data_IF_505176618462
#
_entry.id   IF_505176618462
#
_cell.length_a   1.000
_cell.length_b   1.000
_cell.length_c   1.000
_cell.angle_alpha   90.00
_cell.angle_beta   90.00
_cell.angle_gamma   90.00
#
_symmetry.space_group_name_H-M   'P 1'
#
loop_
_entity.id
_entity.type
_entity.pdbx_description
1 polymer ?
#
# COMPACT_ATOMS: atom_id res chain seq x y z
N UNK A 1 11.69 -1.23 3.54
CA UNK A 1 11.46 -2.50 2.98
C UNK A 1 11.47 -3.18 1.68
N UNK A 2 11.45 -1.95 0.39
CA UNK A 2 11.42 -1.95 -1.02
C UNK A 2 12.98 -2.48 -1.03
N UNK A 3 13.44 -2.03 -0.50
CA UNK A 3 15.04 -2.19 -0.84
C UNK A 3 15.94 -3.47 -0.60
N UNK A 4 15.17 -4.35 0.23
CA UNK A 4 15.45 -5.88 0.55
C UNK A 4 14.72 -6.56 -0.81
N UNK A 5 13.40 -6.09 -1.58
CA UNK A 5 13.21 -6.61 -2.42
C UNK A 5 13.73 -6.82 -3.95
N UNK A 6 14.35 -4.86 -4.05
CA UNK A 6 15.03 -4.88 -5.29
C UNK A 6 16.29 -5.56 -4.84
N UNK A 7 17.25 -5.52 -3.90
CA UNK A 7 18.23 -6.40 -4.04
C UNK A 7 18.11 -8.28 -3.80
N UNK A 8 16.83 -8.67 -3.53
CA UNK A 8 16.55 -9.67 -3.98
C UNK A 8 15.82 -10.46 -5.13
N UNK A 9 15.79 -9.61 -6.11
CA UNK A 9 15.43 -9.69 -7.57
C UNK A 9 16.50 -9.54 -8.22
N UNK A 10 17.52 -8.98 -7.86
CA UNK A 10 18.58 -9.42 -8.48
C UNK A 10 19.40 -10.76 -8.63
N UNK A 11 18.92 -10.69 -7.36
CA UNK A 11 19.24 -12.73 -7.18
C UNK A 11 18.53 -13.61 -7.65
N UNK A 12 17.13 -13.66 -7.35
CA UNK A 12 16.21 -14.48 -7.44
C UNK A 12 15.82 -14.00 -9.23
N UNK A 13 15.74 -13.10 -9.90
CA UNK A 13 15.55 -12.65 -11.17
C UNK A 13 14.01 -13.07 -11.46
N UNK A 14 13.22 -13.42 -12.31
CA UNK A 14 11.75 -13.23 -12.98
C UNK A 14 10.83 -14.20 -11.66
N UNK A 15 11.81 -15.61 -11.70
CA UNK A 15 10.96 -16.39 -10.48
C UNK A 15 10.45 -15.59 -8.97
N UNK A 16 11.43 -15.06 -8.43
CA UNK A 16 11.37 -14.14 -7.25
C UNK A 16 10.44 -13.06 -7.27
N UNK A 17 10.52 -12.26 -8.71
CA UNK A 17 9.21 -11.37 -9.13
C UNK A 17 8.11 -11.97 -9.18
N UNK A 18 7.98 -13.20 -9.82
CA UNK A 18 6.65 -14.23 -9.66
C UNK A 18 6.26 -13.97 -8.86
N UNK A 19 7.15 -14.74 -7.46
CA UNK A 19 6.21 -15.06 -6.22
C UNK A 19 6.13 -13.68 -5.49
N UNK A 20 6.14 -12.53 -6.16
CA UNK A 20 5.93 -11.44 -5.46
C UNK A 20 4.92 -10.61 -5.85
N UNK A 21 4.25 -10.88 -7.25
CA UNK A 21 3.34 -10.79 -7.68
C UNK A 21 1.95 -10.98 -7.14
N UNK A 22 0.83 -9.87 -7.39
CA UNK A 22 -0.48 -10.00 -6.66
C UNK A 22 -0.96 -11.08 -6.53
N UNK A 23 -1.58 -11.81 -5.91
CA UNK A 23 -2.42 -13.23 -6.28
C UNK A 23 -2.63 -13.94 -5.07
N UNK A 24 -3.72 -15.10 -5.32
CA UNK A 24 -3.34 -16.31 -4.09
C UNK A 24 -3.26 -16.95 -4.94
N UNK A 25 -2.21 -18.23 -4.26
CA UNK A 25 -2.19 -19.78 -4.58
C UNK A 25 -0.80 -20.07 -5.39
N UNK A 26 -0.72 -20.92 -6.18
CA UNK A 26 0.71 -22.01 -6.03
C UNK A 26 1.66 -20.83 -6.95
N UNK A 27 1.72 -19.38 -7.60
CA UNK A 27 2.19 -19.13 -8.37
C UNK A 27 2.77 -17.35 -7.90
N UNK A 28 2.13 -17.10 -7.22
CA UNK A 28 1.75 -15.61 -6.49
C UNK A 28 1.84 -15.06 -4.87
N UNK A 29 1.78 -14.20 -4.50
CA UNK A 29 1.22 -13.37 -3.45
C UNK A 29 2.03 -13.65 -2.18
N UNK A 30 3.39 -14.50 -2.32
CA UNK A 30 4.02 -15.03 -1.55
C UNK A 30 5.12 -13.71 -0.60
N UNK A 31 4.70 -12.61 -0.58
CA UNK A 31 5.29 -11.44 -0.21
C UNK A 31 5.12 -11.61 1.34
N UNK A 32 3.92 -12.09 2.12
CA UNK A 32 4.07 -12.40 3.19
C UNK A 32 5.21 -13.64 4.06
N UNK A 33 5.25 -13.93 3.47
CA UNK A 33 6.23 -15.38 3.65
C UNK A 33 7.67 -14.60 4.18
N UNK A 34 8.45 -13.80 2.91
CA UNK A 34 9.73 -13.33 3.34
C UNK A 34 8.92 -12.26 4.37
N UNK A 35 8.11 -11.43 4.57
CA UNK A 35 7.65 -10.72 5.47
C UNK A 35 8.13 -11.24 6.85
N UNK A 36 7.33 -12.47 7.05
CA UNK A 36 6.92 -13.19 8.46
C UNK A 36 8.86 -13.64 8.65
N UNK A 37 9.67 -13.97 7.74
CA UNK A 37 10.88 -14.27 8.21
C UNK A 37 11.73 -12.97 8.45
N UNK A 38 11.50 -11.75 8.11
CA UNK A 38 12.36 -10.35 8.38
C UNK A 38 13.00 -10.35 9.60
N UNK A 39 12.23 -11.59 10.89
CA UNK A 39 12.46 -11.60 12.04
C UNK A 39 14.17 -12.36 12.30
N UNK A 40 14.03 -13.07 11.49
CA UNK A 40 15.46 -14.16 11.68
C UNK A 40 16.56 -13.11 10.07
N UNK A 41 16.31 -12.20 9.75
CA UNK A 41 17.29 -11.58 8.95
C UNK A 41 19.01 -11.49 9.47
N UNK A 42 19.39 -11.65 10.35
CA UNK A 42 20.53 -12.24 11.00
C UNK A 42 21.13 -13.05 10.74
N UNK A 43 19.89 -14.18 10.75
CA UNK A 43 20.19 -15.55 10.09
C UNK A 43 20.37 -15.62 8.42
N UNK A 44 19.38 -14.46 8.19
CA UNK A 44 19.78 -14.94 6.60
C UNK A 44 20.63 -13.93 5.74
N UNK A 45 22.14 -13.33 6.04
CA UNK A 45 22.93 -12.45 5.99
C UNK A 45 22.07 -11.29 5.83
N UNK A 46 21.26 -10.92 6.33
CA UNK A 46 20.78 -9.27 6.24
C UNK A 46 20.59 -8.50 7.84
N UNK A 47 20.50 -7.08 7.66
CA UNK A 47 19.23 -6.34 8.67
C UNK A 47 18.98 -5.25 7.81
N UNK A 48 18.27 -4.56 8.51
CA UNK A 48 17.58 -3.43 8.31
C UNK A 48 17.78 -2.07 9.02
N UNK A 49 18.16 -1.00 8.49
CA UNK A 49 18.78 -0.21 9.36
C UNK A 49 17.11 0.91 9.71
N UNK A 50 17.21 1.53 11.06
CA UNK A 50 16.17 2.64 11.77
C UNK A 50 15.33 3.27 10.24
N UNK A 51 15.92 3.20 9.24
CA UNK A 51 14.71 3.94 7.85
C UNK A 51 13.96 2.58 6.84
N UNK A 52 14.18 1.32 7.97
CA UNK A 52 14.00 0.05 6.91
C UNK A 52 14.43 0.18 5.98
N UNK A 53 15.59 1.09 5.23
CA UNK A 53 16.66 0.02 4.42
C UNK A 53 17.49 -1.22 4.67
N UNK A 54 17.55 -2.31 3.51
CA UNK A 54 18.48 -3.54 3.83
C UNK A 54 19.73 -2.97 3.65
N UNK A 55 20.87 -3.81 5.03
CA UNK A 55 22.16 -3.74 4.54
C UNK A 55 22.15 -5.41 4.61
N UNK A 56 22.96 -5.67 3.41
CA UNK A 56 23.61 -6.82 3.39
C UNK A 56 25.20 -6.94 4.33
N UNK A 57 24.59 -7.63 5.57
CA UNK A 57 25.90 -8.45 6.02
C UNK A 57 26.99 -9.45 5.71
N UNK A 58 26.37 -10.14 4.86
CA UNK A 58 27.03 -11.29 4.30
C UNK A 58 26.46 -11.92 3.36
N UNK A 59 27.48 -11.64 2.03
CA UNK A 59 26.97 -11.76 0.86
C UNK A 59 25.83 -12.99 0.38
N UNK A 60 26.84 -14.01 0.29
CA UNK A 60 27.05 -15.58 0.13
C UNK A 60 25.82 -15.88 0.80
N UNK A 61 25.64 -15.65 2.21
CA UNK A 61 24.76 -16.35 3.01
C UNK A 61 23.06 -15.30 2.56
N UNK A 62 23.12 -14.39 2.34
CA UNK A 62 21.80 -13.66 1.97
C UNK A 62 21.20 -13.98 0.50
N UNK A 63 22.45 -14.58 -0.60
CA UNK A 63 22.47 -15.17 -1.99
C UNK A 63 21.93 -16.44 -1.75
N UNK A 64 22.04 -17.04 -1.09
CA UNK A 64 21.78 -18.59 -0.70
C UNK A 64 20.84 -18.55 -0.39
N UNK A 65 19.99 -17.74 0.76
CA UNK A 65 19.11 -17.50 1.80
C UNK A 65 17.87 -17.51 0.33
N UNK A 66 18.01 -16.24 -0.67
CA UNK A 66 17.33 -16.27 -1.39
C UNK A 66 16.93 -17.09 -2.76
N UNK A 67 18.31 -17.58 -3.46
CA UNK A 67 17.82 -18.86 -3.99
C UNK A 67 17.35 -20.03 -3.51
N UNK A 68 17.52 -20.80 -2.08
CA UNK A 68 16.49 -21.29 -1.80
C UNK A 68 15.11 -21.03 -0.99
N UNK A 69 15.24 -20.36 -0.77
CA UNK A 69 13.76 -19.53 -0.72
C UNK A 69 12.94 -19.60 -2.17
N UNK A 70 13.15 -19.45 -3.48
CA UNK A 70 12.47 -18.97 -4.03
C UNK A 70 12.26 -20.69 -4.92
N UNK A 71 13.81 -21.79 -4.81
CA UNK A 71 13.86 -22.99 -4.96
C UNK A 71 12.32 -24.09 -4.17
N UNK A 72 12.34 -23.21 -2.66
CA UNK A 72 11.54 -24.32 -2.12
C UNK A 72 10.12 -23.88 -2.68
N UNK A 73 9.20 -22.24 -2.75
CA UNK A 73 8.67 -21.97 -2.64
C UNK A 73 8.05 -22.83 -3.91
N UNK A 74 8.70 -22.58 -5.02
CA UNK A 74 8.80 -23.41 -6.33
C UNK A 74 8.24 -24.61 -6.37
N UNK A 75 8.92 -25.56 -5.54
CA UNK A 75 8.71 -26.95 -5.08
C UNK A 75 7.52 -27.06 -4.16
N UNK A 76 7.53 -26.40 -3.59
CA UNK A 76 6.05 -25.98 -1.97
C UNK A 76 4.96 -25.01 -2.43
N UNK A 77 4.53 -25.12 -3.75
CA UNK A 77 3.94 -24.17 -4.12
C UNK A 77 2.66 -23.89 -2.94
N UNK A 78 2.11 -24.62 -2.37
CA UNK A 78 1.20 -24.68 -1.23
C UNK A 78 1.62 -24.14 -0.08
N UNK A 79 2.91 -23.66 0.17
CA UNK A 79 3.37 -22.72 1.85
C UNK A 79 2.52 -21.52 1.76
N UNK A 80 2.28 -21.45 2.91
CA UNK A 80 1.15 -20.30 3.67
C UNK A 80 1.83 -20.01 4.83
N UNK A 81 1.86 -18.67 4.90
CA UNK A 81 2.03 -18.08 6.20
C UNK A 81 1.81 -17.96 7.40
N UNK A 82 0.63 -18.52 7.65
CA UNK A 82 0.05 -19.99 9.04
C UNK A 82 1.31 -20.99 9.06
N UNK A 83 2.40 -21.53 7.93
CA UNK A 83 2.71 -22.90 8.29
C UNK A 83 4.34 -21.93 8.77
N UNK A 84 4.55 -20.83 8.16
CA UNK A 84 5.57 -20.20 8.83
C UNK A 84 5.46 -19.79 10.16
N UNK A 85 4.35 -19.52 10.35
CA UNK A 85 3.80 -18.48 11.97
C UNK A 85 3.99 -20.39 13.15
N UNK A 86 3.75 -21.32 12.09
CA UNK A 86 4.08 -22.59 13.56
C UNK A 86 5.25 -23.20 13.86
N UNK A 87 5.73 -23.06 12.28
CA UNK A 87 7.32 -22.97 12.55
C UNK A 87 8.50 -22.22 12.72
N UNK A 88 8.31 -20.99 12.53
CA UNK A 88 9.18 -19.97 13.35
C UNK A 88 10.31 -20.04 12.46
N UNK A 89 11.40 -20.30 13.80
CA UNK A 89 12.92 -20.58 13.07
C UNK A 89 13.30 -21.49 12.70
N UNK A 90 12.55 -22.80 13.31
CA UNK A 90 12.81 -23.93 12.31
C UNK A 90 11.78 -24.22 10.39
N UNK A 91 11.29 -22.97 10.09
CA UNK A 91 11.67 -23.19 8.74
C UNK A 91 12.22 -23.08 8.02
N UNK A 92 13.76 -22.01 8.73
CA UNK A 92 15.11 -21.94 7.85
C UNK A 92 15.32 -23.43 7.95
N UNK A 93 15.36 -24.23 8.58
CA UNK A 93 15.90 -25.80 8.08
C UNK A 93 15.05 -26.43 6.97
N UNK A 94 13.55 -25.91 6.65
CA UNK A 94 13.04 -26.52 5.20
C UNK A 94 13.94 -25.88 4.45
N UNK A 95 15.13 -24.96 4.11
CA UNK A 95 15.57 -24.74 3.15
C UNK A 95 17.22 -25.33 3.11
N UNK A 96 17.27 -25.71 4.08
CA UNK A 96 18.78 -26.77 3.50
C UNK A 96 18.68 -27.76 2.45
N UNK A 97 17.63 -28.14 2.08
CA UNK A 97 17.90 -28.90 0.77
C UNK A 97 17.48 -28.25 -0.41
N UNK A 98 17.67 -27.11 -0.26
CA UNK A 98 17.82 -26.03 -1.37
C UNK A 98 18.79 -25.44 -1.34
N UNK A 99 19.95 -25.56 -0.57
CA UNK A 99 21.29 -24.78 -0.37
C UNK A 99 21.46 -23.56 0.58
N UNK A 100 20.46 -23.76 1.63
CA UNK A 100 20.79 -22.64 2.38
C UNK A 100 21.34 -23.53 3.84
N UNK A 101 22.21 -22.75 4.34
CA UNK A 101 23.05 -23.52 5.68
C UNK A 101 22.57 -21.94 6.32
N UNK A 102 21.85 -22.24 8.27
CA UNK A 102 22.18 -21.00 9.00
C UNK A 102 23.34 -20.80 9.53
N UNK A 103 24.37 -20.13 9.11
CA UNK A 103 25.40 -19.80 9.74
C UNK A 103 25.23 -19.54 11.20
N UNK A 104 24.91 -20.70 12.31
CA UNK A 104 25.28 -20.42 13.48
C UNK A 104 26.46 -19.65 13.67
N UNK A 105 26.96 -18.86 14.01
CA UNK A 105 27.57 -18.40 14.79
C UNK A 105 28.77 -19.35 15.72
N UNK A 106 29.88 -19.96 15.23
CA UNK A 106 30.71 -21.02 16.42
C UNK A 106 30.67 -19.94 17.85
N UNK A 107 29.81 -21.48 18.64
CA UNK A 107 30.23 -21.03 20.01
C UNK A 107 31.21 -19.67 20.38
N UNK A 108 31.12 -19.05 20.99
CA UNK A 108 32.62 -17.73 21.67
C UNK A 108 32.78 -18.97 22.36
N UNK A 109 34.16 -19.20 22.39
CA UNK A 109 34.97 -19.96 23.08
C UNK A 109 35.10 -19.26 24.50
N UNK A 110 34.40 -20.32 25.22
CA UNK A 110 34.75 -20.08 26.87
C UNK A 110 35.69 -19.21 27.29
N UNK A 111 35.38 -17.96 27.51
CA UNK A 111 36.90 -17.63 28.23
C UNK A 111 37.26 -18.78 29.48
N UNK A 112 38.47 -19.35 28.67
CA UNK A 112 39.65 -19.73 29.39
C UNK A 112 40.05 -18.88 30.91
N UNK A 113 39.56 -19.73 32.23
CA UNK A 113 40.43 -18.95 33.05
C UNK A 113 41.63 -18.13 33.25
N UNK A 114 41.76 -16.81 32.94
CA UNK A 114 43.57 -15.90 33.18
C UNK A 114 43.65 -17.03 34.42
N UNK A 115 45.13 -17.87 34.15
CA UNK A 115 45.52 -17.30 35.96
C UNK A 115 46.35 -16.55 35.65
N UNK A 116 46.02 -16.24 37.30
CA UNK A 116 46.72 -15.09 38.03
C UNK A 116 48.23 -15.08 37.96
N UNK A 117 48.79 -14.21 37.44
CA UNK A 117 50.64 -13.47 37.32
C UNK A 117 50.59 -12.75 38.65
N UNK A 118 51.43 -13.35 39.46
CA UNK A 118 52.01 -12.39 40.46
C UNK A 118 52.92 -10.88 39.74
N UNK A 119 53.28 -10.37 41.22
CA UNK A 119 53.67 -9.33 40.70
C UNK A 119 55.01 -8.70 40.67
N UNK A 120 55.32 -7.86 39.40
CA UNK A 120 56.24 -6.80 39.54
C UNK A 120 55.77 -6.46 37.84
N UNK A 121 56.47 -5.01 37.34
CA UNK A 121 57.26 -3.90 38.15
C UNK A 121 58.14 -3.48 37.10
N UNK A 122 57.69 -2.57 36.59
CA UNK A 122 58.65 -1.43 36.13
C UNK A 122 58.56 -0.97 34.48
N UNK A 123 58.33 0.12 34.18
CA UNK A 123 58.60 1.45 33.64
C UNK A 123 58.77 1.36 32.13
N UNK A 124 57.80 2.76 31.20
CA UNK A 124 58.73 3.54 30.34
C UNK A 124 58.10 2.97 28.75
N UNK A 125 57.48 3.79 28.35
CA UNK A 125 57.80 4.99 27.18
C UNK A 125 58.37 4.38 26.29
N UNK A 126 57.01 4.93 24.74
CA UNK A 126 57.35 4.51 23.42
C UNK A 126 56.32 5.29 22.70
N UNK A 127 56.42 5.89 21.86
CA UNK A 127 55.50 7.07 20.63
C UNK A 127 55.79 6.61 19.23
N UNK A 128 54.72 6.40 18.44
CA UNK A 128 54.94 6.83 17.24
C UNK A 128 53.90 5.80 16.29
N UNK A 129 53.48 6.35 15.79
CA UNK A 129 53.47 7.26 14.61
C UNK A 129 52.79 7.10 13.01
N UNK A 130 51.75 6.95 12.39
CA UNK A 130 51.34 7.38 10.89
C UNK A 130 52.13 6.42 9.63
N UNK A 131 51.23 5.69 8.92
CA UNK A 131 50.62 6.67 7.86
C UNK A 131 49.73 5.81 6.67
N UNK A 132 49.53 6.38 5.77
CA UNK A 132 49.39 5.90 4.51
C UNK A 132 48.12 5.19 3.56
N UNK A 133 47.58 6.35 3.18
CA UNK A 133 46.95 5.54 1.49
C UNK A 133 45.92 5.01 0.82
N UNK A 134 45.16 6.03 0.21
CA UNK A 134 44.48 6.33 -1.09
C UNK A 134 44.36 4.74 -1.96
N UNK A 135 43.18 4.75 -2.27
CA UNK A 135 42.67 4.26 -3.90
C UNK A 135 41.53 4.81 -4.08
N UNK A 136 41.06 5.47 -5.30
CA UNK A 136 39.95 5.61 -6.28
C UNK A 136 39.89 4.75 -7.31
N UNK A 137 38.77 4.75 -7.85
CA UNK A 137 38.50 3.55 -9.09
C UNK A 137 37.13 3.84 -9.43
N UNK A 138 36.55 4.38 -10.47
CA UNK A 138 35.64 4.62 -11.71
C UNK A 138 36.11 4.29 -12.90
N UNK A 139 34.76 3.18 -13.31
CA UNK A 139 34.90 4.19 -14.21
C UNK A 139 33.40 3.68 -15.21
N UNK A 140 33.18 4.45 -16.24
CA UNK A 140 31.76 4.77 -16.75
C UNK A 140 31.66 4.26 -18.14
N UNK A 141 29.96 3.75 -18.66
CA UNK A 141 29.99 3.60 -20.58
C UNK A 141 28.52 3.07 -20.06
N UNK A 142 28.11 4.11 -21.01
CA UNK A 142 26.91 4.10 -22.35
C UNK A 142 27.17 2.76 -22.88
N UNK A 143 25.91 2.48 -23.44
CA UNK A 143 24.67 3.37 -24.53
C UNK A 143 23.73 2.48 -24.85
N UNK A 144 22.45 2.89 -25.55
CA UNK A 144 21.38 3.15 -26.87
C UNK A 144 20.74 1.92 -26.55
N UNK A 145 19.30 2.08 -27.39
CA UNK A 145 18.83 1.75 -28.11
C UNK A 145 17.57 0.45 -28.14
N UNK A 146 16.33 1.45 -28.66
CA UNK A 146 15.12 1.12 -29.09
C UNK A 146 14.36 -0.43 -29.82
N UNK A 147 13.42 -0.72 -29.75
CA UNK A 147 11.85 0.62 -30.37
C UNK A 147 10.85 -0.91 -30.35
N UNK A 148 9.78 -0.02 -30.69
CA UNK A 148 8.18 -0.46 -30.68
C UNK A 148 7.39 -1.75 -30.35
N UNK A 149 6.04 -1.74 -30.49
CA UNK A 149 4.68 -2.45 -30.57
C UNK A 149 3.11 -2.21 -30.56
N UNK A 150 2.92 -1.43 -30.95
CA UNK A 150 1.46 -0.78 -31.02
C UNK A 150 0.32 -1.83 -31.26
N UNK A 151 -0.41 -2.27 -31.13
CA UNK A 151 -2.11 -2.61 -31.04
C UNK A 151 -3.02 -2.28 -30.50
N UNK A 152 -3.91 -2.11 -31.50
CA UNK A 152 -5.68 -1.37 -31.50
C UNK A 152 -6.68 -2.23 -31.38
N UNK A 153 -7.96 -1.31 -30.87
CA UNK A 153 -9.26 -1.86 -30.94
C UNK A 153 -9.94 -2.72 -30.84
N UNK A 154 -10.98 -2.86 -30.33
CA UNK A 154 -12.05 -4.03 -29.65
C UNK A 154 -13.68 -3.60 -29.02
N UNK A 155 -13.88 -3.01 -30.10
CA UNK A 155 -15.44 -2.32 -29.53
C UNK A 155 -16.32 -3.84 -29.88
N UNK A 156 -17.19 -3.75 -28.59
CA UNK A 156 -18.45 -4.91 -28.28
C UNK A 156 -19.68 -4.65 -27.17
N UNK A 157 -20.34 -4.23 -27.55
CA UNK A 157 -21.55 -4.04 -27.03
C UNK A 157 -22.16 -5.60 -27.79
N UNK A 158 -23.39 -6.33 -26.75
CA UNK A 158 -24.16 -6.60 -26.92
C UNK A 158 -24.56 -7.23 -25.50
N UNK A 159 -26.03 -7.20 -24.75
CA UNK A 159 -26.26 -7.95 -23.90
C UNK A 159 -27.06 -8.90 -23.46
N UNK A 160 -27.68 -9.52 -22.33
CA UNK A 160 -28.81 -10.24 -21.98
C UNK A 160 -28.51 -11.76 -21.63
N UNK A 161 -28.94 -12.36 -20.56
CA UNK A 161 -29.56 -13.71 -20.27
C UNK A 161 -28.37 -14.13 -19.44
N UNK A 162 -28.80 -14.42 -18.20
CA UNK A 162 -29.69 -14.73 -17.16
C UNK A 162 -29.34 -16.28 -16.84
N UNK A 163 -29.18 -16.29 -15.34
CA UNK A 163 -29.22 -17.24 -14.96
C UNK A 163 -28.07 -18.67 -14.85
N UNK A 164 -26.84 -18.51 -13.55
CA UNK A 164 -26.73 -19.43 -12.91
C UNK A 164 -26.11 -19.88 -11.58
N UNK A 165 -26.30 -20.21 -10.48
CA UNK A 165 -25.02 -19.79 -9.24
C UNK A 165 -23.92 -20.11 -9.44
N UNK A 166 -22.55 -19.28 -9.62
CA UNK A 166 -21.74 -19.93 -9.53
C UNK A 166 -20.91 -18.61 -8.73
N UNK A 167 -20.36 -19.52 -6.91
CA UNK A 167 -19.62 -18.00 -6.10
C UNK A 167 -18.54 -17.74 -7.28
N UNK A 168 -18.45 -16.47 -8.11
CA UNK A 168 -17.51 -16.12 -9.03
C UNK A 168 -16.48 -15.18 -8.22
N UNK A 169 -15.07 -15.40 -8.33
CA UNK A 169 -14.11 -14.27 -7.63
C UNK A 169 -14.68 -12.97 -8.25
N UNK A 170 -14.73 -12.40 -7.19
CA UNK A 170 -15.19 -10.65 -7.51
C UNK A 170 -13.91 -10.21 -8.49
N UNK A 171 -14.15 -9.99 -9.72
CA UNK A 171 -13.31 -8.99 -10.45
C UNK A 171 -12.67 -7.78 -9.28
N UNK A 172 -11.40 -7.26 -9.36
CA UNK A 172 -10.88 -5.95 -8.76
C UNK A 172 -11.58 -4.99 -9.51
N UNK A 173 -12.61 -4.26 -9.26
CA UNK A 173 -13.34 -2.98 -9.94
C UNK A 173 -11.77 -2.02 -9.65
N UNK A 174 -12.14 -1.67 -11.15
CA UNK A 174 -10.80 -0.63 -11.24
C UNK A 174 -11.56 0.75 -11.34
N UNK A 175 -13.28 0.90 -11.67
CA UNK A 175 -14.14 2.33 -11.75
C UNK A 175 -14.93 1.77 -11.04
N UNK A 176 -16.03 3.02 -10.03
CA UNK A 176 -17.11 3.20 -9.70
C UNK A 176 -18.09 3.04 -10.95
N UNK A 177 -18.92 1.72 -10.37
CA UNK A 177 -20.32 1.26 -11.19
C UNK A 177 -21.62 2.19 -10.26
N UNK A 178 -22.14 3.19 -10.88
CA UNK A 178 -23.30 4.29 -9.87
C UNK A 178 -24.70 3.79 -10.70
N UNK A 179 -25.97 3.80 -10.19
CA UNK A 179 -26.66 3.85 -10.08
C UNK A 179 -28.07 5.02 -10.79
N UNK A 180 -27.01 6.36 -10.03
CA UNK A 180 -27.78 7.46 -9.88
C UNK A 180 -28.44 7.88 -11.16
N UNK A 181 -29.67 8.56 -11.28
CA UNK A 181 -30.18 9.01 -12.87
C UNK A 181 -29.65 10.07 -12.85
N UNK A 182 -29.55 10.96 -11.83
CA UNK A 182 -29.76 12.47 -12.46
C UNK A 182 -28.37 13.30 -11.90
N UNK A 183 -26.90 12.51 -11.83
CA UNK A 183 -26.15 13.23 -11.89
C UNK A 183 -25.44 14.36 -12.51
N UNK A 184 -24.87 15.53 -12.57
CA UNK A 184 -24.42 16.63 -13.21
C UNK A 184 -22.95 15.67 -14.14
N UNK A 185 -23.62 16.36 -15.27
CA UNK A 185 -22.10 16.13 -16.64
C UNK A 185 -21.23 16.04 -15.26
N UNK A 186 -20.85 17.63 -15.23
CA UNK A 186 -19.63 17.75 -14.73
C UNK A 186 -19.00 17.00 -13.35
N UNK A 187 -19.74 16.46 -12.89
CA UNK A 187 -19.73 15.93 -11.88
C UNK A 187 -18.97 14.46 -12.59
N UNK A 188 -19.84 13.83 -13.32
CA UNK A 188 -19.78 12.71 -13.96
C UNK A 188 -18.34 12.87 -14.44
N UNK A 189 -18.15 13.96 -15.68
CA UNK A 189 -16.73 14.02 -16.05
C UNK A 189 -15.33 13.99 -14.81
N UNK A 190 -15.63 14.71 -13.92
CA UNK A 190 -14.44 14.54 -12.72
C UNK A 190 -14.42 13.41 -12.41
N UNK A 191 -15.28 12.71 -12.16
CA UNK A 191 -15.45 11.05 -11.78
C UNK A 191 -14.71 10.17 -12.99
N UNK A 192 -15.17 10.16 -14.07
CA UNK A 192 -13.89 9.59 -15.04
C UNK A 192 -12.57 10.17 -15.13
N UNK A 193 -12.63 11.21 -15.12
CA UNK A 193 -11.14 11.62 -15.49
C UNK A 193 -10.63 11.41 -14.32
N UNK A 194 -11.04 11.43 -12.86
CA UNK A 194 -9.73 10.60 -11.36
C UNK A 194 -9.77 9.68 -11.50
N UNK A 195 -10.66 8.71 -12.77
CA UNK A 195 -10.26 6.96 -12.78
C UNK A 195 -9.40 6.84 -13.43
N UNK A 196 -9.32 7.41 -15.07
CA UNK A 196 -8.71 7.52 -16.52
C UNK A 196 -7.40 8.12 -16.43
N UNK A 197 -7.15 8.91 -15.44
CA UNK A 197 -5.53 9.56 -15.23
C UNK A 197 -4.69 8.22 -14.58
N UNK A 198 -3.70 8.52 -15.50
CA UNK A 198 -2.70 7.34 -15.27
C UNK A 198 -1.59 8.01 -13.90
N UNK A 199 -1.52 6.80 -12.60
CA UNK A 199 -0.98 7.23 -11.70
C UNK A 199 0.36 7.45 -12.25
N UNK A 200 1.18 6.69 -12.79
CA UNK A 200 2.51 6.77 -12.97
C UNK A 200 3.32 7.82 -13.62
N UNK A 201 2.06 8.42 -14.63
CA UNK A 201 2.92 9.96 -15.10
C UNK A 201 2.38 11.15 -14.26
N UNK A 202 0.93 10.65 -13.60
CA UNK A 202 0.35 11.74 -12.54
C UNK A 202 0.00 11.11 -11.22
N UNK A 203 0.83 11.04 -10.51
CA UNK A 203 0.38 10.78 -9.11
C UNK A 203 -0.07 12.00 -8.26
N UNK A 204 0.40 12.92 -8.89
CA UNK A 204 0.19 14.38 -7.87
C UNK A 204 -1.84 14.69 -8.21
N UNK A 205 -1.74 14.45 -9.63
CA UNK A 205 -3.19 15.30 -9.97
C UNK A 205 -4.01 14.19 -9.38
N UNK A 206 -3.93 12.70 -9.91
CA UNK A 206 -4.96 11.84 -9.44
C UNK A 206 -5.28 11.62 -7.78
N UNK A 207 -3.86 12.04 -6.77
CA UNK A 207 -4.26 12.11 -5.46
C UNK A 207 -5.00 13.26 -5.65
N UNK A 208 -5.17 14.25 -6.00
CA UNK A 208 -5.70 15.61 -5.77
C UNK A 208 -6.96 15.01 -6.74
N UNK A 209 -7.68 15.19 -7.98
CA UNK A 209 -8.25 14.10 -8.20
C UNK A 209 -9.65 13.50 -7.62
N UNK A 210 -8.66 12.62 -6.94
CA UNK A 210 -9.28 11.79 -5.98
C UNK A 210 -10.13 12.23 -4.68
N UNK A 211 -9.56 13.45 -4.64
CA UNK A 211 -10.21 14.06 -3.01
C UNK A 211 -11.30 15.03 -3.63
N UNK A 212 -10.96 15.35 -4.52
CA UNK A 212 -12.21 16.77 -5.82
C UNK A 212 -13.17 15.93 -5.64
N UNK A 213 -12.99 14.35 -6.12
CA UNK A 213 -14.54 13.95 -6.38
C UNK A 213 -15.14 12.89 -5.68
N UNK A 214 -14.26 12.90 -4.38
CA UNK A 214 -15.04 12.46 -3.45
C UNK A 214 -15.80 13.93 -2.70
N UNK A 215 -15.49 15.04 -2.84
CA UNK A 215 -15.64 16.00 -1.68
C UNK A 215 -16.97 16.92 -2.73
N UNK A 216 -16.82 17.10 -4.69
CA UNK A 216 -18.08 16.89 -4.87
C UNK A 216 -19.07 15.96 -5.02
N UNK A 217 -19.00 14.69 -5.19
CA UNK A 217 -19.90 13.54 -5.16
C UNK A 217 -20.66 13.58 -3.45
N UNK A 218 -20.14 14.19 -2.40
CA UNK A 218 -20.32 13.94 -0.86
C UNK A 218 -21.53 15.55 -1.15
N UNK A 219 -20.71 16.41 -1.28
CA UNK A 219 -21.70 17.59 -1.17
C UNK A 219 -22.87 17.57 -2.52
N UNK A 220 -22.37 17.32 -3.94
CA UNK A 220 -23.79 17.01 -4.63
C UNK A 220 -25.18 16.03 -3.92
N UNK A 221 -24.35 14.84 -3.33
CA UNK A 221 -25.33 14.19 -2.67
C UNK A 221 -26.38 14.86 -1.53
N UNK A 222 -25.45 15.46 -0.69
CA UNK A 222 -26.25 16.16 0.64
C UNK A 222 -26.90 17.26 0.09
N UNK A 223 -26.90 17.72 -0.96
CA UNK A 223 -27.45 18.90 -1.45
C UNK A 223 -28.76 18.56 -2.15
N UNK A 224 -28.50 17.73 -3.02
CA UNK A 224 -29.99 16.95 -3.56
C UNK A 224 -30.60 16.07 -3.16
N UNK A 225 -30.14 15.11 -2.76
CA UNK A 225 -30.99 13.88 -2.28
C UNK A 225 -32.09 14.91 -1.28
N UNK A 226 -33.32 14.51 -1.24
CA UNK A 226 -34.47 14.62 -0.51
C UNK A 226 -34.75 13.81 0.02
N UNK A 227 -35.14 14.35 1.68
CA UNK A 227 -36.10 13.64 2.84
C UNK A 227 -37.43 13.51 2.41
N UNK A 228 -37.87 12.53 3.58
CA UNK A 228 -39.30 11.92 3.37
C UNK A 228 -40.46 13.49 2.96
N UNK A 229 -39.98 14.84 3.43
CA UNK A 229 -40.43 15.83 3.51
C UNK A 229 -40.46 16.82 2.41
N UNK A 230 -39.65 15.97 1.12
CA UNK A 230 -39.18 16.70 0.26
C UNK A 230 -38.28 17.83 0.18
N UNK A 231 -37.47 18.02 1.34
CA UNK A 231 -36.24 18.87 1.71
C UNK A 231 -34.88 17.95 1.21
N UNK A 232 -34.17 18.82 0.69
CA UNK A 232 -32.71 17.81 0.48
C UNK A 232 -32.08 18.13 2.01
N UNK A 233 -31.32 16.82 2.12
CA UNK A 233 -30.87 16.40 3.53
C UNK A 233 -29.73 17.88 3.94
N UNK A 234 -29.17 18.49 3.31
CA UNK A 234 -28.53 20.04 3.40
C UNK A 234 -29.08 21.23 4.52
N UNK A 235 -30.69 20.78 4.60
CA UNK A 235 -31.23 21.84 5.54
C UNK A 235 -31.86 21.04 6.92
N UNK A 236 -31.08 20.14 6.99
CA UNK A 236 -31.00 19.87 8.69
C UNK A 236 -30.20 20.76 8.98
N UNK A 237 -30.53 20.39 10.48
CA UNK A 237 -29.61 20.89 11.60
C UNK A 237 -28.05 20.41 11.40
N UNK A 238 -28.43 19.24 11.23
CA UNK A 238 -27.23 17.88 11.75
C UNK A 238 -25.94 18.57 10.47
N UNK A 239 -26.09 19.15 9.25
CA UNK A 239 -24.98 19.50 8.96
C UNK A 239 -24.87 21.44 8.47
N UNK A 240 -25.22 21.81 9.84
CA UNK A 240 -25.36 23.34 10.01
C UNK A 240 -24.11 23.82 10.05
N UNK A 241 -23.03 23.02 10.86
CA UNK A 241 -21.43 23.35 10.78
C UNK A 241 -20.67 23.10 9.55
N UNK A 242 -21.22 22.50 8.72
CA UNK A 242 -20.21 22.34 7.49
C UNK A 242 -20.84 23.01 6.85
N UNK A 243 -21.60 24.25 6.61
CA UNK A 243 -21.66 25.38 5.79
C UNK A 243 -22.00 26.91 6.73
N UNK A 244 -21.81 26.75 8.32
CA UNK A 244 -21.95 27.97 9.20
C UNK A 244 -21.20 27.81 10.25
N UNK A 245 -20.94 28.58 10.48
CA UNK A 245 -19.88 29.10 11.44
C UNK A 245 -20.87 28.97 13.01
N UNK A 246 -20.20 28.68 14.31
CA UNK A 246 -21.14 28.79 15.24
C UNK A 246 -22.34 29.53 15.87
N UNK A 247 -22.05 30.98 14.95
CA UNK A 247 -22.42 31.93 14.91
C UNK A 247 -23.80 32.24 13.83
N UNK A 248 -23.68 31.15 13.48
CA UNK A 248 -24.89 31.10 12.78
C UNK A 248 -24.59 31.75 11.03
N UNK A 249 -23.16 32.44 10.91
CA UNK A 249 -23.04 33.00 9.50
C UNK A 249 -22.78 32.13 8.62
N UNK A 250 -22.78 31.96 6.87
CA UNK A 250 -22.34 31.22 6.12
C UNK A 250 -20.57 31.51 6.21
N UNK A 251 -20.59 30.23 6.10
CA UNK A 251 -19.09 29.80 5.76
C UNK A 251 -18.52 30.55 3.99
N UNK A 252 -17.75 30.79 3.50
CA UNK A 252 -17.20 31.45 2.89
C UNK A 252 -16.65 30.10 1.88
N UNK A 253 -16.41 29.03 2.38
CA UNK A 253 -16.70 27.69 1.57
C UNK A 253 -16.85 26.18 2.55
N UNK A 254 -17.29 25.30 2.04
CA UNK A 254 -17.66 23.86 2.74
C UNK A 254 -16.62 23.12 3.71
N UNK A 255 -16.58 23.52 4.83
CA UNK A 255 -15.99 22.71 5.67
C UNK A 255 -16.49 20.87 5.61
N UNK A 256 -15.31 20.14 4.32
CA UNK A 256 -15.83 18.74 4.09
C UNK A 256 -15.51 18.06 5.17
N UNK A 257 -14.51 17.74 6.46
CA UNK A 257 -14.29 17.51 7.69
C UNK A 257 -15.21 17.03 8.02
N UNK A 258 -16.10 17.89 8.41
CA UNK A 258 -17.01 18.31 9.08
C UNK A 258 -18.53 17.26 8.44
N UNK A 259 -18.84 17.91 7.02
CA UNK A 259 -19.43 17.18 5.96
C UNK A 259 -19.33 15.83 5.95
N UNK A 260 -18.43 15.14 5.77
CA UNK A 260 -18.01 13.70 5.84
C UNK A 260 -18.54 13.07 6.93
N UNK A 261 -17.49 13.74 7.92
CA UNK A 261 -17.73 12.99 9.46
C UNK A 261 -19.79 13.18 9.93
N UNK A 262 -20.14 13.80 9.57
CA UNK A 262 -21.91 14.12 10.00
C UNK A 262 -22.34 13.15 9.12
N UNK A 263 -21.94 12.82 7.56
CA UNK A 263 -22.86 12.34 6.70
C UNK A 263 -22.39 10.45 6.87
N UNK A 264 -21.16 10.79 7.43
CA UNK A 264 -20.49 8.84 7.99
C UNK A 264 -21.16 8.47 9.20
N UNK A 265 -22.11 9.38 10.29
CA UNK A 265 -23.21 9.19 11.40
C UNK A 265 -24.09 8.35 11.22
N UNK A 266 -24.54 9.19 9.73
CA UNK A 266 -26.19 8.44 9.16
C UNK A 266 -25.84 7.13 8.39
N UNK A 267 -24.76 6.52 8.09
CA UNK A 267 -24.67 5.41 6.97
C UNK A 267 -25.01 4.05 8.32
N UNK A 268 -25.50 3.83 8.01
CA UNK A 268 -26.71 2.29 8.49
C UNK A 268 -25.35 1.13 9.02
N UNK A 269 -24.73 0.85 7.51
CA UNK A 269 -24.00 -0.07 7.12
C UNK A 269 -22.59 -0.27 7.78
N UNK A 270 -22.02 -0.76 8.94
CA UNK A 270 -21.22 -0.73 9.98
C UNK A 270 -19.87 -0.55 8.65
N UNK A 271 -19.44 -1.55 7.70
CA UNK A 271 -18.48 -1.01 6.76
C UNK A 271 -18.66 -0.83 5.98
N UNK A 272 -19.40 0.08 5.28
CA UNK A 272 -19.44 1.00 4.22
C UNK A 272 -19.05 2.50 5.25
N UNK A 273 -19.87 2.67 6.61
CA UNK A 273 -19.28 4.01 7.53
C UNK A 273 -17.94 3.82 7.41
N UNK A 274 -17.05 2.51 7.98
CA UNK A 274 -15.97 2.50 8.27
C UNK A 274 -14.84 2.89 7.45
N UNK A 275 -15.28 2.42 6.27
CA UNK A 275 -14.79 2.81 4.69
C UNK A 275 -14.43 4.62 4.42
N UNK A 276 -16.10 5.29 5.14
CA UNK A 276 -16.14 6.42 4.80
C UNK A 276 -14.76 6.95 5.85
N UNK A 277 -14.98 6.41 7.39
CA UNK A 277 -14.07 6.74 8.80
C UNK A 277 -12.30 6.79 7.75
N UNK A 278 -12.31 5.54 7.23
CA UNK A 278 -10.55 5.11 6.99
C UNK A 278 -10.52 6.08 6.03
N UNK A 279 -11.07 6.77 5.08
CA UNK A 279 -11.05 7.67 4.25
C UNK A 279 -10.37 8.65 4.29
N UNK A 280 -9.46 8.94 4.24
CA UNK A 280 -8.15 10.28 4.65
C UNK A 280 -8.13 11.54 3.57
N UNK A 281 -8.90 12.73 3.74
CA UNK A 281 -8.78 13.52 3.07
C UNK A 281 -7.56 14.43 3.47
N UNK A 282 -6.81 13.99 4.53
CA UNK A 282 -5.80 15.11 5.15
C UNK A 282 -4.57 14.63 4.06
N UNK A 283 -4.03 13.64 4.05
CA UNK A 283 -3.11 13.35 2.98
C UNK A 283 -3.19 13.61 1.61
N UNK A 284 -4.38 13.61 0.88
CA UNK A 284 -4.45 14.36 -0.19
C UNK A 284 -4.35 15.85 0.17
N UNK A 285 -4.71 16.63 0.82
CA UNK A 285 -4.50 17.90 1.02
C UNK A 285 -3.18 18.06 0.99
N UNK A 286 -2.52 17.69 1.91
CA UNK A 286 -1.09 18.28 1.84
C UNK A 286 -0.50 18.22 0.93
N UNK A 287 -1.18 17.16 -0.45
CA UNK A 287 0.06 17.20 -1.69
C UNK A 287 -0.61 18.23 -2.20
N UNK A 288 -1.78 18.82 -2.15
CA UNK A 288 -2.27 19.65 -3.25
C UNK A 288 -2.10 21.02 -2.66
N UNK A 289 -1.71 21.29 -1.56
CA UNK A 289 -1.33 22.40 -0.82
C UNK A 289 0.46 22.97 -0.46
N UNK A 290 1.12 21.46 -0.74
CA UNK A 290 2.58 21.47 -0.40
C UNK A 290 3.20 21.02 -1.42
N UNK A 291 3.88 21.93 -2.33
CA UNK A 291 4.73 21.69 -3.13
C UNK A 291 6.17 20.56 -3.17
N UNK A 292 6.18 20.68 -1.63
CA UNK A 292 7.62 19.69 -1.33
C UNK A 292 7.24 18.10 -0.78
N UNK A 293 5.59 18.22 -1.17
CA UNK A 293 5.07 16.91 -0.97
C UNK A 293 5.06 16.10 -2.27
N UNK A 294 5.14 15.24 -2.20
CA UNK A 294 4.89 13.98 -3.51
C UNK A 294 4.03 12.95 -3.62
N UNK A 295 3.13 13.10 -3.96
CA UNK A 295 2.50 11.60 -4.37
C UNK A 295 3.39 10.68 -4.83
N UNK A 296 2.94 8.78 -4.27
CA UNK A 296 3.82 8.10 -4.86
C UNK A 296 2.51 7.35 -6.09
N UNK A 297 2.95 6.71 -6.86
CA UNK A 297 1.92 5.99 -7.77
C UNK A 297 1.21 5.26 -7.45
N UNK A 298 1.63 4.31 -6.56
CA UNK A 298 0.94 3.02 -5.86
C UNK A 298 0.15 3.62 -4.48
N UNK A 299 0.04 4.96 -4.12
CA UNK A 299 -0.73 5.52 -2.64
C UNK A 299 -1.69 5.99 -3.70
N UNK A 300 -1.32 7.10 -4.90
CA UNK A 300 -2.17 7.61 -5.67
C UNK A 300 -3.48 6.90 -6.22
N UNK A 301 -2.83 4.99 -6.62
CA UNK A 301 -3.31 4.22 -7.44
C UNK A 301 -4.17 3.38 -5.78
N UNK A 302 -3.60 3.43 -4.93
CA UNK A 302 -3.95 2.47 -3.51
C UNK A 302 -5.84 3.78 -3.31
N UNK A 303 -5.44 4.86 -3.40
CA UNK A 303 -6.32 5.99 -2.66
C UNK A 303 -7.81 5.86 -3.33
N UNK A 304 -7.35 6.12 -4.66
CA UNK A 304 -8.00 6.36 -5.97
C UNK A 304 -8.89 4.30 -5.89
N UNK A 305 -8.56 3.72 -6.02
CA UNK A 305 -9.37 2.43 -5.71
C UNK A 305 -10.15 2.41 -4.63
N UNK A 306 -10.06 3.02 -3.50
CA UNK A 306 -10.48 2.78 -2.06
C UNK A 306 -11.70 4.09 -2.55
N UNK A 307 -12.18 5.12 -3.14
CA UNK A 307 -12.56 5.99 -3.47
C UNK A 307 -13.59 4.77 -3.93
N UNK A 308 -13.68 3.96 -5.02
CA UNK A 308 -14.52 3.08 -5.60
C UNK A 308 -16.08 2.55 -4.53
N UNK A 309 -16.26 1.81 -3.52
CA UNK A 309 -17.09 1.86 -2.92
C UNK A 309 -18.05 3.21 -2.31
N UNK A 310 -16.94 4.10 -1.75
CA UNK A 310 -17.95 5.19 -1.43
C UNK A 310 -18.62 6.12 -2.47
N UNK A 311 -17.64 6.16 -3.84
CA UNK A 311 -18.94 6.23 -5.23
C UNK A 311 -19.89 6.03 -5.11
N UNK A 312 -19.77 4.57 -5.41
CA UNK A 312 -20.80 3.78 -5.51
C UNK A 312 -22.15 3.92 -4.47
N UNK A 313 -21.69 3.86 -3.16
CA UNK A 313 -22.45 3.74 -2.08
C UNK A 313 -23.52 5.34 -2.28
N UNK A 314 -22.68 6.58 -2.45
CA UNK A 314 -23.01 7.86 -2.75
C UNK A 314 -24.32 8.41 -3.69
N UNK A 315 -23.60 7.55 -4.70
CA UNK A 315 -24.63 7.64 -6.13
C UNK A 315 -25.03 6.02 -6.48
N UNK A 316 -25.58 5.19 -5.40
CA UNK A 316 -26.62 4.46 -5.89
C UNK A 316 -27.83 5.36 -6.10
N UNK A 317 -29.15 4.41 -6.25
CA UNK A 317 -30.27 5.04 -6.49
C UNK A 317 -30.44 5.41 -5.39
N UNK A 318 -31.45 6.72 -5.82
CA UNK A 318 -32.00 7.49 -4.15
C UNK A 318 -32.72 7.04 -3.38
N UNK A 319 -33.41 6.22 -3.66
CA UNK A 319 -34.30 5.65 -2.54
C UNK A 319 -33.43 4.85 -1.66
N UNK A 320 -32.72 3.86 -2.40
CA UNK A 320 -31.77 3.22 -1.77
C UNK A 320 -30.94 3.63 -0.68
N UNK A 321 -30.03 4.99 -1.13
CA UNK A 321 -29.29 5.25 -0.36
C UNK A 321 -30.05 5.93 0.89
N UNK A 322 -31.29 6.28 0.48
CA UNK A 322 -32.59 7.15 1.67
C UNK A 322 -32.45 5.93 2.68
N UNK A 323 -32.68 4.60 2.54
CA UNK A 323 -33.11 3.56 3.02
C UNK A 323 -32.19 3.26 3.93
N UNK A 324 -30.45 3.36 3.26
CA UNK A 324 -29.31 2.99 3.60
C UNK A 324 -28.26 3.69 4.98
N UNK A 325 -29.57 5.08 5.25
CA UNK A 325 -29.03 6.29 6.12
C UNK A 325 -30.18 6.03 7.09
N UNK A 326 -29.81 6.33 8.20
CA UNK A 326 -29.98 6.79 9.77
C UNK A 326 -31.02 8.22 9.96
N UNK A 327 -31.97 8.08 9.32
CA UNK A 327 -32.62 9.64 9.48
C UNK A 327 -32.77 10.12 10.61
N UNK A 328 -32.85 9.22 11.48
CA UNK A 328 -33.43 10.09 12.89
C UNK A 328 -32.41 11.37 13.12
N UNK A 329 -31.74 11.41 13.05
CA UNK A 329 -30.84 12.38 13.25
C UNK A 329 -30.28 13.41 12.71
N UNK A 330 -31.22 13.71 11.45
CA UNK A 330 -31.52 14.77 10.58
C UNK A 330 -32.85 15.72 11.06
#
# INVERSE_FOLDING_TARGET
>A
LASFYYEAVKIGGEDFKKLLRTGKGKSGGKTIIFERLFKYKNDCGYTFKRTNEITIKNKSQFESYIKAMVAYLKANPNTTSRELDKLKKSFLDKLKPYGFTVNKPAPTPTPTPTPTPPPSGGSTGGNGTADGSSGSGTPTGSDSGSSDGSGTDGTGSTGSGGGSGGKGRKSIKHKPIYERKKIPSALENLIQECYNLGQDNFPNAKTALTRVAFECTLKYVIENTKKSNGKALKTSNHFNLAYKSNKGKALPYTNFDVLKSKFTELISDTGIRKAFENFDLQRPHQIIHNYNVRAVPSDAKAICDNLIPLIEFMLQEENDLISSLNLTKL
#
